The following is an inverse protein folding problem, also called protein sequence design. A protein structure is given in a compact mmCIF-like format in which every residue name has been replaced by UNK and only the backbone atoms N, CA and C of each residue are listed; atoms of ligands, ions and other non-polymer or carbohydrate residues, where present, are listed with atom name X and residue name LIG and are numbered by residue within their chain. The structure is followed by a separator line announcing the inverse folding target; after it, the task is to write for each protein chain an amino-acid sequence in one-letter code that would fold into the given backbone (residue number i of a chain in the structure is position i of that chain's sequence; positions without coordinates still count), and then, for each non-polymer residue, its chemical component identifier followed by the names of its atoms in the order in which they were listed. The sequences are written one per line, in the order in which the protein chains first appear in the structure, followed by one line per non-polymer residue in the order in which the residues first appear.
data_IF_328738231843
#
_entry.id   IF_328738231843
#
_cell.length_a   1.000
_cell.length_b   1.000
_cell.length_c   1.000
_cell.angle_alpha   90.00
_cell.angle_beta   90.00
_cell.angle_gamma   90.00
#
_symmetry.space_group_name_H-M   'P 1'
#
loop_
_entity.id
_entity.type
_entity.pdbx_description
1 polymer ?
#
# COMPACT_ATOMS: atom_id res chain seq x y z
N UNK A 1 -9.88 -9.53 -16.74
CA UNK A 1 -8.91 -9.38 -16.15
C UNK A 1 -8.71 -7.66 -16.77
N UNK A 2 -7.99 -7.69 -17.75
CA UNK A 2 -7.31 -6.69 -17.72
C UNK A 2 -8.23 -4.70 -18.16
N UNK A 3 -9.58 -5.38 -18.76
CA UNK A 3 -10.35 -4.31 -18.70
C UNK A 3 -11.13 -3.70 -17.68
N UNK A 4 -11.39 -4.37 -16.37
CA UNK A 4 -11.33 -4.15 -14.81
C UNK A 4 -10.51 -2.87 -14.36
N UNK A 5 -8.77 -3.79 -14.41
CA UNK A 5 -8.16 -2.93 -14.10
C UNK A 5 -8.18 -1.30 -14.78
N UNK A 6 -8.63 -1.29 -16.21
CA UNK A 6 -8.46 -0.35 -16.53
C UNK A 6 -9.83 0.13 -15.80
N UNK A 7 -10.64 0.06 -16.00
CA UNK A 7 -12.09 0.55 -15.41
C UNK A 7 -11.65 1.18 -13.57
N UNK A 8 -10.74 0.30 -13.24
CA UNK A 8 -10.45 0.99 -11.94
C UNK A 8 -9.79 2.07 -12.06
N UNK A 9 -8.56 2.37 -12.91
CA UNK A 9 -7.85 3.40 -13.30
C UNK A 9 -8.74 4.64 -14.24
N UNK A 10 -9.51 4.47 -14.59
CA UNK A 10 -10.46 5.72 -14.78
C UNK A 10 -11.06 6.45 -14.28
N UNK A 11 -11.34 5.36 -13.12
CA UNK A 11 -12.77 5.85 -12.05
C UNK A 11 -11.75 6.55 -11.32
N UNK A 12 -10.51 6.57 -11.14
CA UNK A 12 -9.60 6.92 -10.35
C UNK A 12 -8.82 8.26 -10.83
N UNK A 13 -8.70 8.98 -12.30
CA UNK A 13 -8.25 9.71 -12.85
C UNK A 13 -8.08 11.26 -12.50
N UNK A 14 -9.87 11.86 -11.49
CA UNK A 14 -9.93 12.77 -11.26
C UNK A 14 -9.07 12.84 -9.52
N UNK A 15 -8.80 11.94 -8.98
CA UNK A 15 -7.95 11.58 -7.49
C UNK A 15 -6.47 11.57 -7.77
N UNK A 16 -6.11 11.14 -8.83
CA UNK A 16 -4.81 11.06 -9.28
C UNK A 16 -4.34 12.50 -9.58
N UNK A 17 -4.89 13.17 -9.99
CA UNK A 17 -4.33 14.66 -10.30
C UNK A 17 -4.22 15.57 -9.17
N UNK A 18 -5.38 15.10 -7.97
CA UNK A 18 -4.90 16.07 -6.89
C UNK A 18 -3.92 15.03 -6.26
N UNK A 19 -3.41 13.93 -6.13
CA UNK A 19 -2.92 13.55 -5.85
C UNK A 19 -1.33 13.23 -6.19
N UNK A 20 -1.18 14.14 -7.34
CA UNK A 20 -0.06 14.50 -8.34
C UNK A 20 0.25 15.73 -7.67
N UNK A 21 -0.39 16.35 -7.42
CA UNK A 21 0.07 17.81 -6.56
C UNK A 21 -0.07 17.52 -5.47
N UNK A 22 -0.29 16.85 -4.68
CA UNK A 22 -0.09 16.36 -3.34
C UNK A 22 1.67 15.72 -2.95
N UNK A 23 1.58 15.52 -4.06
CA UNK A 23 3.04 14.41 -3.69
C UNK A 23 4.25 15.04 -4.63
N UNK A 24 4.11 16.27 -5.68
CA UNK A 24 4.87 17.46 -5.74
C UNK A 24 4.94 18.80 -4.77
N UNK A 25 3.93 19.29 -3.65
CA UNK A 25 3.91 20.14 -2.80
C UNK A 25 5.03 19.06 -1.11
N UNK A 26 4.80 17.96 -1.67
CA UNK A 26 5.10 17.08 -0.56
C UNK A 26 6.87 17.28 -0.99
N UNK A 27 7.20 17.17 -1.93
CA UNK A 27 8.50 17.20 -2.58
C UNK A 27 9.40 18.61 -2.19
N UNK A 28 8.65 19.71 -3.09
CA UNK A 28 8.53 20.89 -2.56
C UNK A 28 8.92 21.50 -1.24
N UNK A 29 8.04 21.12 -0.38
CA UNK A 29 8.27 21.67 0.75
C UNK A 29 9.12 20.93 1.63
N UNK A 30 9.91 19.77 1.25
CA UNK A 30 10.73 19.20 1.97
C UNK A 30 11.59 19.55 1.82
N UNK A 31 12.16 19.69 0.06
CA UNK A 31 13.73 20.52 -0.24
C UNK A 31 13.65 21.79 0.64
N UNK A 32 12.94 22.72 0.70
CA UNK A 32 12.98 23.93 1.48
C UNK A 32 12.86 23.68 2.71
N UNK A 33 12.75 22.45 3.42
CA UNK A 33 13.30 22.09 4.70
C UNK A 33 14.74 21.44 4.83
N UNK A 34 15.41 21.47 3.77
CA UNK A 34 16.52 20.87 3.74
C UNK A 34 16.45 19.40 4.47
N UNK A 35 15.22 18.63 4.09
CA UNK A 35 15.13 17.27 4.41
C UNK A 35 15.87 16.32 3.22
N UNK A 36 16.44 15.03 4.12
CA UNK A 36 17.39 14.03 2.85
C UNK A 36 16.00 13.84 1.90
N UNK A 37 16.70 13.15 0.73
CA UNK A 37 15.57 13.03 -0.35
C UNK A 37 14.74 11.69 -0.11
N UNK A 38 15.99 10.80 0.49
CA UNK A 38 14.99 9.39 0.51
C UNK A 38 13.98 9.42 1.52
N UNK A 39 13.91 10.43 2.74
CA UNK A 39 12.55 10.80 3.63
C UNK A 39 11.57 11.14 2.36
N UNK A 40 11.69 11.90 1.53
CA UNK A 40 9.90 12.61 0.68
C UNK A 40 9.82 11.43 0.42
N UNK A 41 10.68 10.25 -0.78
CA UNK A 41 10.36 9.34 -1.44
C UNK A 41 9.31 8.25 -0.23
N UNK A 42 9.93 7.95 0.80
CA UNK A 42 9.30 7.15 1.82
C UNK A 42 8.18 8.22 2.00
N UNK A 43 7.88 8.86 2.21
CA UNK A 43 6.50 10.07 2.45
C UNK A 43 5.34 9.58 1.62
N UNK A 44 6.43 10.23 0.49
CA UNK A 44 5.59 10.50 -0.69
C UNK A 44 4.69 9.28 -1.34
N UNK A 45 5.50 8.23 -1.40
CA UNK A 45 5.38 6.69 -1.64
C UNK A 45 4.19 6.19 -0.60
N UNK A 46 4.57 6.42 0.92
CA UNK A 46 3.42 5.86 1.48
C UNK A 46 1.75 6.47 1.23
N UNK A 47 2.04 7.93 1.74
CA UNK A 47 0.57 9.20 0.90
C UNK A 47 0.25 8.06 -0.23
N UNK A 48 0.85 7.83 -1.60
CA UNK A 48 0.46 7.35 -2.55
C UNK A 48 -0.50 6.53 -2.51
N UNK A 49 0.47 5.72 -1.84
CA UNK A 49 0.06 3.73 -1.88
C UNK A 49 -1.01 3.71 -0.96
N UNK A 50 -1.20 4.77 0.45
CA UNK A 50 -2.10 4.24 1.37
C UNK A 50 -4.02 5.25 0.94
N UNK A 51 -3.47 6.00 -0.03
CA UNK A 51 -4.75 7.29 -0.47
C UNK A 51 -5.33 6.17 -2.08
N UNK A 52 -4.44 5.71 -2.51
CA UNK A 52 -4.56 4.44 -3.56
C UNK A 52 -5.46 3.64 -3.06
N UNK A 53 -5.22 2.61 -1.96
CA UNK A 53 -6.16 1.78 -1.09
C UNK A 53 -7.63 2.64 -0.84
N UNK A 54 -7.16 3.32 0.27
CA UNK A 54 -8.09 3.84 0.61
C UNK A 54 -9.33 4.69 -0.19
N UNK A 55 -9.24 5.06 -1.23
CA UNK A 55 -9.83 5.46 -2.25
C UNK A 55 -10.87 4.46 -3.32
N UNK A 56 -9.92 3.58 -3.18
CA UNK A 56 -10.43 1.85 -4.24
C UNK A 56 -11.53 1.65 -3.29
N UNK A 57 -11.22 1.47 -2.15
CA UNK A 57 -12.05 1.16 -1.45
C UNK A 57 -13.48 1.85 -0.70
N UNK A 58 -13.26 3.23 -0.51
CA UNK A 58 -14.05 4.12 -0.62
C UNK A 58 -15.47 4.01 -1.76
N UNK A 59 -14.66 4.60 -2.63
CA UNK A 59 -15.89 4.77 -4.54
C UNK A 59 -16.71 3.24 -4.56
N UNK A 60 -15.92 1.91 -3.92
CA UNK A 60 -16.51 0.43 -3.91
C UNK A 60 -17.81 0.64 -3.59
N UNK A 61 -17.91 1.37 -2.43
CA UNK A 61 -19.17 1.74 -1.97
C UNK A 61 -19.88 2.77 -1.93
N UNK A 62 -19.50 4.11 -2.38
CA UNK A 62 -20.27 4.52 -3.07
C UNK A 62 -21.32 4.13 -4.38
N UNK A 63 -20.63 3.72 -5.08
CA UNK A 63 -21.09 2.76 -6.15
C UNK A 63 -21.31 1.12 -5.84
N UNK A 64 -21.74 0.68 -4.62
CA UNK A 64 -22.01 -0.89 -4.52
C UNK A 64 -21.30 -1.70 -5.68
N UNK A 65 -20.24 -1.28 -5.73
CA UNK A 65 -19.60 -2.02 -6.90
C UNK A 65 -18.98 -3.45 -6.85
N UNK A 66 -18.84 -3.75 -5.96
CA UNK A 66 -18.78 -5.66 -5.34
C UNK A 66 -20.09 -5.96 -5.90
N UNK A 67 -21.41 -5.27 -5.55
CA UNK A 67 -22.61 -6.45 -5.63
C UNK A 67 -23.28 -6.15 -7.20
N UNK A 68 -22.65 -5.02 -7.83
CA UNK A 68 -22.39 -4.55 -9.60
C UNK A 68 -22.03 -5.57 -10.05
N UNK A 69 -20.52 -5.83 -9.85
CA UNK A 69 -19.67 -7.11 -10.30
C UNK A 69 -19.91 -8.11 -9.94
N UNK A 70 -20.79 -8.74 -9.18
CA UNK A 70 -21.14 -9.88 -9.03
C UNK A 70 -22.21 -10.52 -9.78
N UNK A 71 -22.91 -9.64 -10.23
CA UNK A 71 -23.99 -9.49 -11.00
C UNK A 71 -24.20 -9.40 -12.47
N UNK A 72 -22.52 -9.29 -13.03
CA UNK A 72 -21.85 -9.55 -14.36
C UNK A 72 -21.46 -10.91 -14.62
N UNK A 73 -21.33 -11.68 -16.31
CA UNK A 73 -20.86 -12.71 -15.79
C UNK A 73 -19.54 -12.61 -16.23
N UNK A 74 -18.71 -12.51 -14.84
CA UNK A 74 -17.62 -12.11 -14.70
C UNK A 74 -16.80 -13.25 -13.61
N UNK A 75 -16.44 -14.03 -13.67
CA UNK A 75 -15.36 -14.88 -12.60
C UNK A 75 -14.65 -13.92 -11.37
N UNK A 76 -15.32 -14.69 -10.27
CA UNK A 76 -14.99 -13.80 -9.04
C UNK A 76 -13.24 -13.47 -8.33
N UNK A 77 -12.54 -14.59 -9.21
CA UNK A 77 -11.23 -15.14 -9.24
C UNK A 77 -11.10 -13.83 -9.96
N UNK A 78 -11.27 -13.29 -11.00
CA UNK A 78 -10.96 -12.31 -12.02
C UNK A 78 -10.81 -10.67 -11.29
N UNK A 79 -12.42 -11.19 -10.45
CA UNK A 79 -11.96 -9.40 -9.53
C UNK A 79 -10.94 -9.37 -8.54
N UNK A 80 -11.31 -10.45 -7.73
CA UNK A 80 -10.13 -10.48 -6.79
C UNK A 80 -8.40 -9.56 -7.65
N UNK A 81 -8.13 -11.10 -8.76
CA UNK A 81 -7.10 -10.76 -9.49
C UNK A 81 -6.60 -9.33 -9.66
N UNK A 82 -7.92 -8.87 -10.28
CA UNK A 82 -7.59 -7.41 -10.79
C UNK A 82 -7.47 -6.65 -9.96
N UNK A 83 -8.12 -6.75 -8.70
CA UNK A 83 -7.97 -5.47 -7.43
C UNK A 83 -6.50 -5.54 -7.10
N UNK A 84 -5.89 -7.07 -6.95
CA UNK A 84 -4.34 -7.07 -5.91
C UNK A 84 -3.41 -6.24 -7.26
N UNK A 85 -3.46 -7.50 -8.49
CA UNK A 85 -2.70 -6.26 -9.49
C UNK A 85 -3.02 -4.89 -9.70
N UNK A 86 -4.04 -4.96 -9.84
CA UNK A 86 -4.08 -3.53 -10.29
C UNK A 86 -3.65 -1.90 -8.82
N UNK A 87 -3.91 -2.73 -7.77
CA UNK A 87 -3.02 -2.02 -6.85
C UNK A 87 -1.79 -2.07 -6.34
N UNK A 88 -0.56 -3.60 -7.26
CA UNK A 88 0.40 -3.45 -7.23
C UNK A 88 1.03 -2.38 -8.57
N UNK A 89 0.50 -2.33 -9.35
CA UNK A 89 0.30 -1.75 -10.97
C UNK A 89 0.65 0.38 -10.31
N UNK A 90 -0.26 0.32 -9.35
CA UNK A 90 -0.76 2.02 -9.16
C UNK A 90 0.17 2.38 -8.39
N UNK A 91 0.67 1.27 -7.27
CA UNK A 91 2.06 1.59 -6.20
C UNK A 91 3.29 2.02 -6.89
N UNK A 92 3.64 0.85 -8.18
CA UNK A 92 4.89 0.97 -9.08
C UNK A 92 4.99 2.35 -10.10
N UNK A 93 3.65 2.53 -10.66
CA UNK A 93 3.58 3.61 -11.55
C UNK A 93 3.69 5.54 -10.18
N UNK A 94 3.10 4.88 -9.19
CA UNK A 94 3.32 6.31 -8.26
C UNK A 94 4.86 6.56 -7.66
N UNK A 95 5.21 5.45 -7.68
CA UNK A 95 7.05 5.42 -6.93
C UNK A 95 7.69 6.51 -8.18
N UNK A 96 7.72 5.52 -9.34
CA UNK A 96 8.24 6.06 -10.73
C UNK A 96 7.90 7.36 -11.02
N UNK A 97 6.47 7.88 -10.56
CA UNK A 97 6.12 8.97 -10.64
C UNK A 97 7.09 10.24 -9.86
N UNK A 98 7.05 9.44 -8.39
CA UNK A 98 7.91 10.62 -7.37
C UNK A 98 9.28 10.50 -7.47
N UNK A 99 9.79 9.04 -8.30
CA UNK A 99 11.24 9.43 -8.39
C UNK A 99 11.31 10.36 -9.40
N UNK A 100 10.69 10.73 -10.47
CA UNK A 100 11.09 11.68 -11.64
C UNK A 100 10.94 13.20 -11.12
N UNK A 101 9.91 13.56 -10.33
CA UNK A 101 9.37 14.49 -9.56
C UNK A 101 10.36 14.97 -8.89
N UNK A 102 10.98 14.04 -7.85
CA UNK A 102 11.79 14.31 -6.90
C UNK A 102 13.29 14.50 -7.86
N UNK A 103 13.93 13.90 -8.62
CA UNK A 103 14.83 14.01 -9.36
C UNK A 103 15.14 15.57 -10.05
N UNK A 104 13.56 16.03 -10.54
CA UNK A 104 13.51 17.44 -11.05
C UNK A 104 13.51 18.58 -9.94
N UNK A 105 13.40 18.42 -9.10
CA UNK A 105 13.02 19.05 -8.48
C UNK A 105 14.57 19.27 -7.35
N UNK A 106 15.14 18.60 -7.01
CA UNK A 106 16.32 18.28 -6.32
C UNK A 106 17.70 18.60 -7.10
N UNK A 107 16.99 18.58 -8.70
CA UNK A 107 18.17 18.75 -9.41
C UNK A 107 19.48 17.55 -9.66
N UNK A 108 19.49 16.82 -9.17
CA UNK A 108 20.30 15.75 -8.58
C UNK A 108 19.66 14.56 -8.86
N UNK A 109 19.99 13.38 -9.13
CA UNK A 109 20.00 11.83 -8.81
C UNK A 109 19.89 11.34 -7.68
N UNK A 110 19.08 10.62 -7.11
CA UNK A 110 19.04 10.61 -5.70
C UNK A 110 20.05 8.78 -5.80
N UNK A 111 20.60 8.74 -5.37
CA UNK A 111 21.73 7.25 -4.78
C UNK A 111 20.85 5.75 -4.86
N UNK A 112 21.14 4.96 -5.68
CA UNK A 112 20.30 4.08 -5.98
C UNK A 112 20.40 3.45 -4.54
N UNK A 113 21.13 3.49 -3.67
CA UNK A 113 20.99 2.93 -2.46
C UNK A 113 19.93 3.24 -1.60
N UNK A 114 19.80 4.67 -1.30
CA UNK A 114 18.94 5.30 -1.03
C UNK A 114 17.62 4.93 -1.57
N UNK A 115 17.39 5.01 -3.38
CA UNK A 115 16.06 5.35 -3.58
C UNK A 115 15.34 3.38 -3.27
N UNK A 116 16.35 2.88 -3.31
CA UNK A 116 15.84 1.07 -2.74
C UNK A 116 16.01 0.93 -1.53
N UNK A 117 16.53 1.47 -0.63
CA UNK A 117 15.88 1.51 0.84
C UNK A 117 14.65 2.24 0.93
N UNK A 118 14.56 3.68 0.24
CA UNK A 118 13.00 4.39 0.63
C UNK A 118 11.77 3.57 0.18
N UNK A 119 11.74 3.17 -1.22
CA UNK A 119 10.76 2.44 -2.04
C UNK A 119 10.25 0.79 -0.96
N UNK A 120 11.57 0.19 -1.02
CA UNK A 120 11.23 -0.65 -0.60
C UNK A 120 11.03 -1.33 1.10
N UNK A 121 11.01 -0.12 1.66
CA UNK A 121 10.07 0.03 2.60
C UNK A 121 8.78 0.75 2.53
N UNK A 122 8.43 1.39 1.59
CA UNK A 122 6.96 1.58 1.32
C UNK A 122 6.28 0.41 0.67
N UNK A 123 7.23 -0.03 -0.43
CA UNK A 123 6.45 -1.60 -0.31
C UNK A 123 6.32 -2.57 0.68
N UNK A 124 6.99 -2.68 1.55
CA UNK A 124 6.76 -3.63 2.29
C UNK A 124 5.50 -2.55 3.16
N UNK A 125 5.26 -1.34 3.89
CA UNK A 125 4.27 -1.28 4.46
C UNK A 125 3.42 -1.63 3.56
N UNK A 126 3.00 -0.87 2.16
CA UNK A 126 1.53 -0.86 1.94
C UNK A 126 1.26 -2.74 0.82
N UNK A 127 2.19 -3.02 1.09
CA UNK A 127 2.07 -4.36 0.95
C UNK A 127 1.30 -5.61 2.08
N UNK A 128 1.84 -5.19 3.01
CA UNK A 128 1.23 -5.40 4.58
C UNK A 128 0.20 -5.13 5.06
N UNK A 129 -0.07 -3.72 4.55
CA UNK A 129 -1.65 -2.96 4.90
C UNK A 129 -2.41 -3.53 4.06
N UNK A 130 -2.09 -4.14 2.59
CA UNK A 130 -3.53 -4.62 1.20
C UNK A 130 -3.49 -5.91 1.99
N UNK A 131 -2.05 -6.80 2.53
CA UNK A 131 -2.75 -8.45 2.61
C UNK A 131 -3.57 -8.46 3.93
N UNK A 132 -3.52 -7.95 5.01
CA UNK A 132 -4.88 -7.80 5.94
C UNK A 132 -6.12 -7.19 5.66
N UNK A 133 -5.70 -6.09 5.04
CA UNK A 133 -7.49 -5.34 4.40
C UNK A 133 -8.17 -6.22 3.14
N UNK A 134 -7.61 -6.61 2.37
CA UNK A 134 -8.39 -6.90 1.35
C UNK A 134 -9.03 -8.39 1.61
N UNK A 135 -8.73 -9.32 2.11
CA UNK A 135 -9.26 -10.28 2.40
C UNK A 135 -10.53 -9.80 3.52
N UNK A 136 -10.54 -8.78 4.62
CA UNK A 136 -11.39 -8.51 5.46
C UNK A 136 -12.85 -7.79 4.76
N UNK A 137 -11.95 -7.22 3.44
CA UNK A 137 -13.15 -6.17 2.64
C UNK A 137 -13.67 -7.28 2.13
N UNK A 138 -13.07 -8.62 1.40
CA UNK A 138 -14.04 -9.26 1.02
C UNK A 138 -14.78 -9.98 1.50
N UNK A 139 -14.47 -10.34 2.73
CA UNK A 139 -15.36 -11.28 3.31
C UNK A 139 -16.62 -10.58 4.34
N UNK A 140 -16.41 -9.24 4.43
CA UNK A 140 -17.23 -8.43 5.64
C UNK A 140 -18.13 -7.21 4.96
N UNK A 141 -17.18 -6.57 3.92
CA UNK A 141 -17.74 -5.43 3.20
C UNK A 141 -17.23 -4.56 3.74
N UNK A 142 -17.37 -3.48 3.05
CA UNK A 142 -16.48 -2.18 3.39
C UNK A 142 -16.73 -1.22 5.18
N UNK A 143 -18.39 -1.49 5.87
CA UNK A 143 -18.86 -0.91 7.41
C UNK A 143 -17.89 -1.45 7.67
N UNK A 144 -17.70 -2.87 7.87
CA UNK A 144 -17.16 -3.29 8.47
C UNK A 144 -15.24 -3.36 8.83
N UNK A 145 -15.12 -2.99 7.45
CA UNK A 145 -13.34 -2.40 7.57
C UNK A 145 -13.31 -1.12 8.61
N UNK A 146 -14.10 -0.56 8.94
CA UNK A 146 -14.01 1.09 9.67
C UNK A 146 -13.91 0.17 11.13
N UNK A 147 -14.21 -0.53 11.30
CA UNK A 147 -13.77 -0.86 12.77
C UNK A 147 -12.61 -1.71 13.07
N UNK A 148 -12.13 -2.54 12.05
CA UNK A 148 -10.77 -2.95 11.45
C UNK A 148 -9.53 -2.55 11.55
N UNK A 149 -9.94 -0.94 10.74
CA UNK A 149 -8.60 -0.02 10.56
C UNK A 149 -8.68 0.84 12.05
N UNK A 150 -9.47 0.67 13.25
CA UNK A 150 -9.80 1.66 14.75
C UNK A 150 -8.76 0.49 15.43
N UNK A 151 -9.31 -0.76 15.27
CA UNK A 151 -8.42 -2.16 16.09
C UNK A 151 -6.90 -2.00 15.63
N UNK A 152 -6.73 -2.07 14.09
CA UNK A 152 -5.21 -1.78 14.14
C UNK A 152 -4.16 -0.82 14.20
N UNK A 153 -5.02 0.72 14.22
CA UNK A 153 -4.96 1.86 15.60
C UNK A 153 -4.07 1.53 16.90
N UNK A 154 -5.28 0.97 17.12
CA UNK A 154 -4.97 0.18 19.17
C UNK A 154 -4.45 -1.00 18.70
N UNK A 155 -4.02 -1.94 18.08
CA UNK A 155 -2.92 -2.73 18.03
C UNK A 155 -1.57 -2.23 17.62
N UNK A 156 -1.64 -1.12 17.31
CA UNK A 156 0.13 -0.72 16.50
C UNK A 156 0.38 0.47 17.75
N UNK A 157 -0.45 1.11 18.69
CA UNK A 157 -0.45 1.62 19.76
C UNK A 157 0.12 0.73 20.69
N UNK A 158 -0.96 0.07 21.02
CA UNK A 158 -0.47 -1.26 22.05
C UNK A 158 0.99 -1.71 21.63
N UNK A 159 1.39 -2.15 20.06
CA UNK A 159 2.81 -2.76 20.03
C UNK A 159 3.96 -1.35 20.29
N UNK A 160 3.44 -0.15 20.14
CA UNK A 160 4.59 0.65 20.21
C UNK A 160 4.94 1.00 21.86
N UNK A 161 3.83 0.49 22.52
CA UNK A 161 4.27 0.14 24.01
C UNK A 161 4.97 -1.18 24.65
N UNK A 162 4.38 -1.95 23.57
CA UNK A 162 5.16 -3.67 24.05
C UNK A 162 6.86 -3.10 23.69
N UNK A 163 7.12 -2.28 22.58
CA UNK A 163 8.61 -2.02 22.02
C UNK A 163 9.39 -1.42 23.42
N UNK A 164 9.20 -1.00 24.57
CA UNK A 164 9.51 -0.08 25.64
C UNK A 164 10.36 -1.34 26.50
N UNK A 165 10.08 -2.31 26.26
CA UNK A 165 10.35 -3.69 27.05
C UNK A 165 11.80 -3.54 26.69
N UNK A 166 12.33 -4.02 28.17
CA UNK A 166 13.94 -4.51 27.69
C UNK A 166 14.65 -6.07 27.06
N UNK A 167 12.94 -6.45 27.16
CA UNK A 167 13.52 -7.80 26.70
C UNK A 167 13.36 -7.61 25.21
N UNK A 168 12.24 -7.10 24.73
CA UNK A 168 12.27 -6.42 23.11
C UNK A 168 13.50 -5.73 22.91
N UNK A 169 13.58 -4.40 23.35
CA UNK A 169 14.74 -4.18 22.85
C UNK A 169 16.02 -4.85 22.56
N UNK A 170 16.14 -5.68 23.47
CA UNK A 170 17.41 -6.44 22.95
C UNK A 170 17.15 -7.47 21.90
N UNK A 171 15.86 -7.81 21.46
CA UNK A 171 15.70 -8.68 20.03
C UNK A 171 15.88 -7.43 19.32
N UNK A 172 15.25 -6.57 19.39
CA UNK A 172 15.36 -5.20 18.40
C UNK A 172 16.84 -5.00 18.16
N UNK A 173 17.50 -4.83 18.93
CA UNK A 173 19.06 -4.41 18.61
C UNK A 173 19.58 -5.58 17.89
N UNK A 174 19.52 -6.95 18.37
CA UNK A 174 19.87 -8.11 17.39
C UNK A 174 19.42 -8.08 15.94
N UNK A 175 18.46 -7.62 15.65
CA UNK A 175 18.04 -7.74 14.70
C UNK A 175 18.97 -6.80 13.40
N UNK A 176 18.85 -5.45 14.22
CA UNK A 176 19.34 -4.06 13.74
C UNK A 176 21.02 -4.55 13.14
N UNK A 177 21.79 -5.55 14.16
CA UNK A 177 23.11 -5.82 14.03
C UNK A 177 23.09 -6.41 12.46
N UNK A 178 21.89 -7.17 11.95
CA UNK A 178 22.30 -7.67 10.68
C UNK A 178 22.09 -6.83 9.52
N UNK A 179 22.36 -5.46 9.51
CA UNK A 179 21.96 -4.67 8.22
C UNK A 179 20.89 -4.46 8.04
N UNK A 180 20.52 -3.01 7.60
CA UNK A 180 18.90 -3.00 7.52
C UNK A 180 18.53 -3.54 5.79
N UNK A 181 19.34 -3.59 4.66
CA UNK A 181 19.07 -3.58 3.61
C UNK A 181 18.86 -5.23 3.57
N UNK A 182 19.42 -6.12 3.97
CA UNK A 182 19.57 -7.71 4.17
C UNK A 182 18.17 -8.13 5.11
N UNK A 183 17.89 -7.46 6.19
CA UNK A 183 16.43 -7.25 7.00
C UNK A 183 15.21 -7.17 6.35
N UNK A 184 15.40 -5.69 4.76
CA UNK A 184 14.38 -5.12 4.02
C UNK A 184 14.33 -6.23 2.93
N UNK A 185 15.56 -6.95 2.50
CA UNK A 185 14.69 -8.10 1.19
C UNK A 185 14.31 -9.10 1.69
N UNK A 186 14.16 -9.77 2.87
CA UNK A 186 13.89 -10.93 3.84
C UNK A 186 12.43 -10.43 3.62
N UNK A 187 12.07 -8.95 4.40
CA UNK A 187 10.97 -8.49 4.75
C UNK A 187 9.80 -8.44 3.27
N UNK A 188 10.37 -7.75 2.19
CA UNK A 188 10.09 -7.67 0.83
C UNK A 188 9.90 -8.89 0.40
N UNK A 189 10.63 -9.60 0.60
CA UNK A 189 10.36 -11.37 0.23
C UNK A 189 9.02 -11.52 0.99
N UNK A 190 9.18 -11.73 2.20
CA UNK A 190 7.93 -12.42 3.06
C UNK A 190 6.57 -12.01 2.97
N UNK A 191 6.60 -10.52 2.56
CA UNK A 191 5.17 -9.56 2.22
C UNK A 191 4.66 -10.23 1.00
N UNK A 192 5.56 -10.45 0.39
CA UNK A 192 5.06 -10.77 -1.13
C UNK A 192 4.72 -12.31 -1.35
N UNK A 193 5.46 -13.17 -0.24
CA UNK A 193 4.52 -14.79 -0.10
C UNK A 193 3.36 -14.22 0.58
N UNK A 194 3.09 -13.63 1.25
CA UNK A 194 2.07 -13.31 1.88
C UNK A 194 0.91 -12.80 1.42
N UNK A 195 1.13 -11.76 0.47
CA UNK A 195 0.51 -11.56 -0.59
C UNK A 195 -0.44 -12.20 -1.94
N UNK A 196 0.20 -12.97 -1.78
CA UNK A 196 -0.23 -14.13 -2.52
C UNK A 196 -0.82 -14.91 -2.60
N UNK A 197 -0.20 -15.59 -0.63
CA UNK A 197 -1.52 -16.43 -0.15
C UNK A 197 -2.61 -15.41 0.71
N UNK A 198 -2.57 -14.52 0.94
CA UNK A 198 -3.71 -13.42 1.29
C UNK A 198 -4.75 -13.20 -0.31
N UNK A 199 -3.88 -12.94 -1.51
CA UNK A 199 -5.26 -13.36 -2.47
C UNK A 199 -5.56 -14.42 -2.49
N UNK A 200 -5.76 -15.72 -2.32
CA UNK A 200 -5.81 -17.17 -2.38
C UNK A 200 -6.81 -16.93 -1.52
N UNK A 201 -6.87 -16.41 -0.37
CA UNK A 201 -7.69 -16.53 0.21
C UNK A 201 -8.53 -15.83 0.24
N UNK A 202 -8.45 -14.62 0.10
CA UNK A 202 -9.55 -13.39 -0.73
C UNK A 202 -10.45 -14.11 -1.48
N UNK A 203 -9.60 -14.92 -2.81
CA UNK A 203 -10.41 -15.91 -3.63
C UNK A 203 -11.22 -16.67 -3.10
N UNK A 204 -11.19 -17.33 -2.30
CA UNK A 204 -11.99 -18.45 -1.54
C UNK A 204 -12.93 -17.90 -0.94
N UNK A 205 -12.58 -17.23 0.13
CA UNK A 205 -14.19 -16.24 0.54
C UNK A 205 -15.17 -15.45 -0.41
N UNK A 206 -14.37 -15.19 -1.21
CA UNK A 206 -15.34 -14.53 -2.17
C UNK A 206 -16.17 -15.38 -2.85
N UNK A 207 -16.01 -16.89 -2.97
CA UNK A 207 -16.30 -18.03 -3.25
C UNK A 207 -17.35 -18.33 -2.61
N UNK A 208 -17.56 -18.29 -0.81
CA UNK A 208 -18.11 -18.66 0.19
C UNK A 208 -19.21 -17.54 0.59
N UNK A 209 -19.16 -16.35 0.17
CA UNK A 209 -20.21 -15.03 0.41
C UNK A 209 -21.22 -15.41 -0.56
N UNK A 210 -22.44 -15.46 -0.90
CA UNK A 210 -23.49 -15.26 -1.40
C UNK A 210 -23.90 -13.30 -1.25
N UNK A 211 -23.14 -13.19 -1.44
CA UNK A 211 -23.17 -11.22 -2.18
C UNK A 211 -23.86 -10.72 -3.35
#
# INVERSE_FOLDING_TARGET
MWQLIWKDVMIQRGSIILLAVLLICIVIFGANIGMPAFIFLLLGALVAGGSFIAKSISRDEDNHTLLFVTSLPVSRKDVVMARYIGTLISMLTAIVFLYIVTSIVMWTFIPIADFFVSTGTALVIVLGVTTLLFPIYFWLGYDSMKYVLSGLIIFYTLLTFLTSLPSVQRVIKWIVEWGYSSILMLLLGLMMILYLVSMRLSIRVLGFTDL
#
